data_IF_562656604216
#
_entry.id   IF_562656604216
#
_cell.length_a   1.000
_cell.length_b   1.000
_cell.length_c   1.000
_cell.angle_alpha   90.00
_cell.angle_beta   90.00
_cell.angle_gamma   90.00
#
_symmetry.space_group_name_H-M   'P 1'
#
loop_
_entity.id
_entity.type
_entity.pdbx_description
1 polymer ?
#
# COMPACT_ATOMS: atom_id res chain seq x y z
N UNK A 1 8.40 11.81 55.04
CA UNK A 1 6.80 11.69 55.79
C UNK A 1 6.20 10.61 54.39
N UNK A 2 6.45 9.82 54.50
CA UNK A 2 5.31 8.76 53.35
C UNK A 2 3.58 9.43 53.52
N UNK A 3 2.88 8.68 52.32
CA UNK A 3 1.43 8.91 52.49
C UNK A 3 0.90 7.89 52.99
N UNK A 4 0.07 8.20 53.80
CA UNK A 4 -1.08 6.78 54.19
C UNK A 4 -1.49 6.07 53.20
N UNK A 5 -1.87 4.64 53.15
CA UNK A 5 -2.04 3.79 52.01
C UNK A 5 -3.76 3.72 52.08
N UNK A 6 -3.68 3.76 50.84
CA UNK A 6 -5.48 3.33 50.33
C UNK A 6 -5.82 2.07 50.38
N UNK A 7 -7.53 1.86 51.05
CA UNK A 7 -7.88 0.90 51.53
C UNK A 7 -8.74 0.24 50.32
N UNK A 8 -8.81 -1.18 50.36
CA UNK A 8 -9.53 -1.70 49.27
C UNK A 8 -11.25 -1.78 49.92
N UNK A 9 -11.64 -1.58 48.78
CA UNK A 9 -13.31 -1.92 48.59
C UNK A 9 -13.69 -3.25 47.60
N UNK A 10 -14.69 -3.89 47.84
CA UNK A 10 -15.05 -5.63 47.02
C UNK A 10 -15.41 -4.91 45.93
N UNK A 11 -15.45 -5.81 45.17
CA UNK A 11 -16.27 -6.00 44.02
C UNK A 11 -17.96 -5.94 43.77
N UNK A 12 -18.66 -5.39 42.84
CA UNK A 12 -19.76 -5.85 42.45
C UNK A 12 -20.08 -6.52 41.54
N UNK A 13 -20.67 -7.67 40.81
CA UNK A 13 -20.53 -8.48 39.94
C UNK A 13 -21.51 -8.22 38.78
N UNK A 14 -21.02 -7.44 37.46
CA UNK A 14 -21.90 -7.81 36.28
C UNK A 14 -22.04 -9.05 35.79
N UNK A 15 -23.81 -9.10 35.83
CA UNK A 15 -24.22 -10.03 35.07
C UNK A 15 -24.26 -9.91 33.57
N UNK A 16 -24.21 -11.11 32.44
CA UNK A 16 -24.20 -10.63 31.25
C UNK A 16 -25.43 -10.41 30.55
N UNK A 17 -26.02 -10.09 29.55
CA UNK A 17 -27.28 -9.96 29.03
C UNK A 17 -27.44 -11.38 27.87
N UNK A 18 -29.16 -11.19 28.44
CA UNK A 18 -29.70 -12.12 27.41
C UNK A 18 -30.11 -11.81 26.28
N UNK A 19 -29.42 -12.80 25.17
CA UNK A 19 -29.99 -12.59 23.94
C UNK A 19 -31.34 -13.33 23.57
N UNK A 20 -32.57 -12.66 23.05
CA UNK A 20 -33.70 -13.57 22.00
C UNK A 20 -33.04 -14.00 20.63
N UNK A 21 -33.19 -15.49 20.86
CA UNK A 21 -33.34 -16.61 19.78
C UNK A 21 -34.75 -16.44 19.34
N UNK A 22 -35.18 -16.18 17.59
CA UNK A 22 -36.01 -16.05 17.62
C UNK A 22 -35.94 -16.85 15.82
N UNK A 23 -35.85 -18.03 16.02
CA UNK A 23 -36.10 -18.87 15.00
C UNK A 23 -37.40 -18.47 13.38
N UNK A 24 -36.99 -18.38 12.72
CA UNK A 24 -38.70 -18.43 11.68
C UNK A 24 -37.65 -18.61 10.26
N UNK A 25 -37.75 -20.18 10.20
CA UNK A 25 -37.74 -21.23 8.81
C UNK A 25 -39.06 -20.96 8.38
N UNK A 26 -38.94 -20.25 7.05
CA UNK A 26 -40.10 -19.96 6.02
C UNK A 26 -40.04 -21.03 4.60
N UNK A 27 -40.37 -22.10 4.34
CA UNK A 27 -40.45 -22.83 3.68
C UNK A 27 -41.38 -22.71 2.61
N UNK A 28 -40.78 -22.52 1.28
CA UNK A 28 -41.72 -23.03 -0.12
C UNK A 28 -43.02 -22.24 -0.85
N UNK A 29 -43.10 -21.81 -1.35
CA UNK A 29 -44.62 -21.16 -1.73
C UNK A 29 -43.97 -20.93 -3.56
N UNK A 30 -44.73 -22.06 -4.56
CA UNK A 30 -44.73 -21.91 -6.03
C UNK A 30 -45.70 -20.74 -6.33
N UNK A 31 -45.67 -20.78 -7.72
CA UNK A 31 -46.89 -19.85 -8.35
C UNK A 31 -46.23 -19.59 -9.79
N UNK A 32 -46.91 -19.07 -10.88
CA UNK A 32 -46.71 -20.10 -11.95
C UNK A 32 -46.28 -19.21 -13.11
N UNK A 33 -45.86 -20.54 -14.24
CA UNK A 33 -45.61 -19.56 -15.51
C UNK A 33 -46.70 -19.32 -16.36
N UNK A 34 -46.99 -18.29 -17.10
CA UNK A 34 -47.95 -18.21 -17.85
C UNK A 34 -47.41 -18.21 -19.87
N UNK A 35 -48.38 -19.47 -20.15
CA UNK A 35 -47.98 -19.89 -21.67
C UNK A 35 -48.98 -19.20 -22.46
N UNK A 36 -48.83 -18.17 -23.47
CA UNK A 36 -49.87 -17.26 -24.37
C UNK A 36 -49.13 -18.07 -25.48
N UNK A 37 -50.32 -18.59 -26.17
CA UNK A 37 -50.66 -19.26 -27.78
C UNK A 37 -51.19 -18.42 -28.62
N UNK A 38 -51.04 -18.13 -29.97
CA UNK A 38 -51.98 -18.11 -30.65
C UNK A 38 -50.92 -18.28 -32.20
N UNK A 39 -51.68 -18.56 -33.17
CA UNK A 39 -51.19 -19.35 -34.13
C UNK A 39 -50.94 -18.31 -35.79
N UNK A 40 -50.07 -18.62 -36.58
CA UNK A 40 -50.13 -18.79 -38.36
C UNK A 40 -49.16 -18.52 -38.80
N UNK A 41 -48.75 -19.24 -40.10
CA UNK A 41 -49.20 -20.59 -41.07
C UNK A 41 -48.48 -20.55 -41.83
N UNK A 42 -48.58 -22.22 -41.96
CA UNK A 42 -47.39 -22.80 -43.12
C UNK A 42 -48.60 -22.31 -44.75
N UNK A 43 -46.57 -22.29 -45.14
CA UNK A 43 -46.66 -22.35 -46.61
C UNK A 43 -46.22 -23.30 -47.34
N UNK A 44 -46.00 -24.24 -47.68
CA UNK A 44 -45.06 -25.47 -48.46
C UNK A 44 -44.89 -24.88 -49.93
N UNK A 45 -43.42 -25.11 -50.14
CA UNK A 45 -43.35 -25.06 -51.59
C UNK A 45 -41.71 -26.25 -52.07
N UNK A 46 -42.53 -27.65 -52.74
CA UNK A 46 -41.56 -28.31 -52.91
C UNK A 46 -39.80 -27.90 -54.32
N UNK A 47 -38.97 -28.76 -54.04
CA UNK A 47 -38.00 -28.67 -55.24
C UNK A 47 -38.42 -28.80 -56.53
N UNK A 48 -37.07 -27.62 -57.28
CA UNK A 48 -36.72 -27.93 -58.56
C UNK A 48 -35.32 -27.63 -58.76
N UNK A 49 -34.77 -28.95 -58.88
CA UNK A 49 -33.48 -28.76 -59.02
C UNK A 49 -32.12 -28.74 -60.58
N UNK A 50 -31.63 -27.96 -60.32
CA UNK A 50 -31.11 -27.13 -61.86
C UNK A 50 -29.92 -27.15 -61.52
N UNK A 51 -28.68 -28.28 -61.77
CA UNK A 51 -27.38 -28.30 -62.05
C UNK A 51 -26.40 -27.07 -62.42
N UNK A 52 -25.87 -26.46 -61.77
CA UNK A 52 -24.82 -25.36 -62.36
C UNK A 52 -23.12 -25.84 -61.80
N UNK A 53 -22.16 -26.51 -62.17
CA UNK A 53 -20.94 -26.47 -62.41
C UNK A 53 -20.09 -25.08 -61.73
N UNK A 54 -19.34 -25.82 -60.53
CA UNK A 54 -18.34 -24.64 -60.03
C UNK A 54 -17.26 -25.39 -59.74
N UNK A 55 -16.36 -24.82 -60.74
CA UNK A 55 -15.50 -25.30 -60.19
C UNK A 55 -14.70 -25.13 -58.63
N UNK A 56 -14.73 -26.21 -58.17
CA UNK A 56 -13.37 -26.39 -56.62
C UNK A 56 -12.47 -25.85 -56.96
N UNK A 57 -12.02 -24.65 -56.50
CA UNK A 57 -10.38 -24.42 -56.04
C UNK A 57 -10.05 -24.55 -54.65
N UNK A 58 -9.45 -25.66 -54.45
CA UNK A 58 -8.59 -25.97 -53.38
C UNK A 58 -7.80 -24.81 -52.99
N UNK A 59 -8.13 -23.59 -52.45
CA UNK A 59 -6.92 -23.02 -51.56
C UNK A 59 -6.32 -23.87 -50.52
N UNK A 60 -5.27 -24.57 -50.96
CA UNK A 60 -4.20 -25.05 -49.60
C UNK A 60 -3.93 -23.50 -48.45
N UNK A 61 -4.82 -23.38 -47.63
CA UNK A 61 -3.98 -22.68 -46.40
C UNK A 61 -2.74 -23.24 -45.98
N UNK A 62 -1.60 -23.12 -46.08
CA UNK A 62 -0.65 -23.33 -45.15
C UNK A 62 -0.68 -23.46 -43.88
N UNK A 63 -1.02 -23.85 -43.21
CA UNK A 63 -0.78 -23.33 -41.54
C UNK A 63 0.58 -23.12 -41.51
N UNK A 64 0.82 -22.32 -41.58
CA UNK A 64 2.65 -22.14 -40.81
C UNK A 64 2.51 -22.40 -39.14
N UNK A 65 2.85 -23.31 -38.68
CA UNK A 65 3.14 -23.22 -37.22
C UNK A 65 3.64 -22.24 -36.62
N UNK A 66 2.67 -21.40 -36.23
CA UNK A 66 3.25 -20.35 -34.86
C UNK A 66 4.88 -20.72 -34.44
N UNK A 67 5.63 -20.18 -35.00
CA UNK A 67 6.94 -20.86 -33.72
C UNK A 67 6.69 -20.09 -32.21
N UNK A 68 6.24 -20.35 -31.66
CA UNK A 68 6.05 -19.43 -30.07
C UNK A 68 7.60 -19.37 -29.61
N UNK A 69 7.99 -18.72 -29.80
CA UNK A 69 9.47 -18.34 -29.51
C UNK A 69 9.43 -17.83 -27.55
N UNK A 70 9.36 -18.42 -27.12
CA UNK A 70 9.86 -18.67 -25.89
C UNK A 70 11.02 -17.50 -25.41
N UNK A 71 11.33 -16.54 -26.19
CA UNK A 71 12.49 -15.53 -25.76
C UNK A 71 11.97 -14.23 -26.37
N UNK A 72 11.82 -12.91 -25.92
CA UNK A 72 12.11 -12.70 -24.51
C UNK A 72 10.96 -11.52 -24.09
N UNK A 73 9.94 -11.58 -23.72
CA UNK A 73 9.59 -10.54 -22.75
C UNK A 73 10.61 -10.48 -21.47
N UNK A 74 11.71 -9.93 -21.76
CA UNK A 74 12.68 -9.69 -20.58
C UNK A 74 11.27 -8.44 -20.01
N UNK A 75 10.70 -8.86 -19.07
CA UNK A 75 10.23 -7.75 -18.22
C UNK A 75 10.88 -6.85 -18.09
N UNK A 76 11.17 -5.86 -18.46
CA UNK A 76 11.94 -4.67 -18.31
C UNK A 76 11.89 -3.86 -16.69
N UNK A 77 13.36 -4.23 -16.17
CA UNK A 77 13.56 -4.07 -14.77
C UNK A 77 12.55 -2.73 -14.53
N UNK A 78 11.40 -2.83 -13.28
CA UNK A 78 10.72 -1.36 -13.24
C UNK A 78 11.34 0.11 -12.91
N UNK A 79 11.51 0.94 -13.50
CA UNK A 79 12.20 1.77 -13.15
C UNK A 79 12.44 2.74 -11.73
N UNK A 80 13.72 3.16 -11.41
CA UNK A 80 14.33 3.33 -10.30
C UNK A 80 13.86 5.20 -10.23
N UNK A 81 13.90 5.85 -9.22
CA UNK A 81 13.52 6.89 -9.07
C UNK A 81 13.87 7.28 -7.44
N UNK A 82 14.77 8.50 -7.24
CA UNK A 82 15.59 8.53 -5.96
C UNK A 82 14.14 8.76 -4.99
N UNK A 83 14.32 8.34 -3.76
CA UNK A 83 13.01 8.90 -2.85
C UNK A 83 12.72 10.07 -2.14
N UNK A 84 13.64 10.86 -2.38
CA UNK A 84 13.88 12.18 -2.26
C UNK A 84 12.64 13.12 -2.98
N UNK A 85 12.10 12.21 -4.89
CA UNK A 85 11.45 12.49 -5.22
C UNK A 85 9.95 12.63 -4.74
N UNK A 86 9.56 11.93 -4.36
CA UNK A 86 8.38 11.31 -3.25
C UNK A 86 7.59 12.90 -2.85
N UNK A 87 8.61 13.44 -1.78
CA UNK A 87 7.56 14.84 -1.16
C UNK A 87 7.25 15.85 -2.36
N UNK A 88 8.14 15.96 -3.57
CA UNK A 88 7.91 16.91 -5.00
C UNK A 88 6.02 16.23 -5.74
N UNK A 89 6.61 14.63 -5.81
CA UNK A 89 5.26 14.52 -6.34
C UNK A 89 4.08 14.36 -5.55
N UNK A 90 3.95 14.40 -4.19
CA UNK A 90 2.68 14.54 -3.24
C UNK A 90 2.50 15.63 -3.74
N UNK A 91 3.68 17.25 -3.67
CA UNK A 91 3.09 18.52 -3.55
C UNK A 91 2.72 18.93 -4.54
N UNK A 92 2.82 18.26 -5.85
CA UNK A 92 2.71 18.70 -7.19
C UNK A 92 0.72 17.75 -7.18
N UNK A 93 0.79 16.90 -6.89
CA UNK A 93 -0.59 16.23 -6.81
C UNK A 93 -1.75 17.35 -5.82
N UNK A 94 -1.08 17.74 -5.13
CA UNK A 94 -1.95 18.70 -4.21
C UNK A 94 -2.13 19.93 -4.85
N UNK A 95 -1.59 20.22 -5.99
CA UNK A 95 -1.17 21.69 -6.55
C UNK A 95 -0.53 22.34 -5.30
N UNK A 96 0.34 22.57 -4.64
CA UNK A 96 0.76 23.23 -3.70
C UNK A 96 2.60 23.20 -4.00
N UNK A 97 3.12 24.77 -2.90
CA UNK A 97 4.63 24.61 -3.76
C UNK A 97 5.43 22.98 -3.18
N UNK A 98 6.86 23.04 -3.62
CA UNK A 98 7.47 21.64 -3.54
C UNK A 98 8.66 22.49 -2.16
N UNK A 99 8.26 21.50 -1.09
CA UNK A 99 9.56 21.62 0.07
C UNK A 99 10.75 22.36 -0.09
N UNK A 100 11.25 23.76 0.00
CA UNK A 100 12.16 24.77 -0.90
C UNK A 100 13.41 23.68 -0.58
N UNK A 101 13.81 22.82 -0.18
CA UNK A 101 15.35 22.35 0.02
C UNK A 101 14.96 20.59 -0.71
N UNK A 102 14.36 20.37 -1.64
CA UNK A 102 13.49 18.69 -1.79
C UNK A 102 14.37 18.98 -3.77
N UNK A 103 15.44 17.83 -3.38
CA UNK A 103 16.74 17.25 -4.08
C UNK A 103 17.15 16.74 -5.56
N UNK A 104 15.30 16.49 -5.91
CA UNK A 104 14.61 15.27 -6.70
C UNK A 104 13.31 16.51 -7.63
N UNK A 105 13.42 16.33 -8.63
CA UNK A 105 12.10 16.70 -9.29
C UNK A 105 10.66 15.78 -8.80
N UNK A 106 9.46 16.08 -8.98
CA UNK A 106 8.35 15.13 -8.79
C UNK A 106 8.54 14.09 -9.66
N UNK A 107 8.28 12.58 -9.63
CA UNK A 107 7.89 11.76 -10.34
C UNK A 107 6.71 11.86 -11.30
N UNK A 108 6.95 12.14 -12.78
CA UNK A 108 6.09 12.35 -13.53
C UNK A 108 4.68 11.91 -13.80
N UNK A 109 5.35 10.33 -13.89
CA UNK A 109 4.10 9.03 -14.21
C UNK A 109 3.41 9.16 -12.99
N UNK A 110 3.85 9.18 -11.97
CA UNK A 110 3.09 9.21 -10.75
C UNK A 110 1.71 10.87 -10.63
N UNK A 111 2.42 11.99 -10.91
CA UNK A 111 1.42 13.24 -10.88
C UNK A 111 0.78 13.12 -12.16
N UNK A 112 1.28 12.58 -12.98
CA UNK A 112 0.10 12.09 -14.91
C UNK A 112 -0.99 11.58 -14.49
N UNK A 113 -0.97 10.18 -13.45
CA UNK A 113 -1.73 8.75 -13.11
C UNK A 113 -2.62 9.62 -12.03
N UNK A 114 -2.00 10.49 -10.81
CA UNK A 114 -2.54 10.92 -10.20
C UNK A 114 -3.29 12.18 -10.11
N UNK A 115 -2.88 13.15 -10.80
CA UNK A 115 -3.57 14.72 -11.09
C UNK A 115 -5.12 14.72 -10.62
N UNK A 116 -5.49 15.88 -10.35
CA UNK A 116 -7.01 16.55 -9.89
C UNK A 116 -6.82 15.71 -8.53
N UNK A 117 -6.53 14.69 -8.57
CA UNK A 117 -6.71 14.32 -6.72
C UNK A 117 -6.43 15.27 -5.49
N UNK A 118 -7.46 14.72 -4.76
CA UNK A 118 -7.78 16.13 -3.85
C UNK A 118 -7.41 15.90 -2.34
N UNK A 119 -7.03 14.12 -2.34
CA UNK A 119 -6.01 13.79 -0.97
C UNK A 119 -5.10 12.44 -1.78
N UNK A 120 -4.21 12.06 -0.59
CA UNK A 120 -2.89 11.57 -0.97
C UNK A 120 -2.75 10.58 0.37
N UNK A 121 -2.63 9.53 0.38
CA UNK A 121 -1.98 8.75 0.92
C UNK A 121 -0.70 8.17 0.96
N UNK A 122 -0.22 7.70 1.13
CA UNK A 122 1.58 6.93 1.31
C UNK A 122 1.66 6.46 2.44
N UNK A 123 1.65 5.07 2.14
CA UNK A 123 1.85 3.77 3.39
C UNK A 123 2.83 3.10 3.04
N UNK A 124 3.82 3.26 3.75
CA UNK A 124 5.59 2.85 4.46
C UNK A 124 5.31 1.42 5.37
N UNK A 125 5.49 0.85 4.44
CA UNK A 125 5.80 -0.79 5.39
C UNK A 125 7.43 -0.90 5.54
N UNK A 126 7.66 -0.95 6.61
CA UNK A 126 9.02 -0.41 7.43
C UNK A 126 10.01 -1.82 6.84
N UNK A 127 11.30 -1.57 6.24
CA UNK A 127 11.67 -2.17 5.93
C UNK A 127 12.12 -3.46 4.52
N UNK A 128 10.48 -3.00 3.88
CA UNK A 128 10.18 -4.03 2.70
C UNK A 128 10.51 -3.53 1.79
N UNK A 129 11.86 -3.84 1.68
CA UNK A 129 13.06 -3.92 0.17
C UNK A 129 12.27 -4.59 -0.79
N UNK A 130 12.83 -4.54 -2.03
CA UNK A 130 12.56 -5.05 -3.40
C UNK A 130 12.92 -6.43 -3.23
N UNK A 131 14.15 -6.88 -2.60
CA UNK A 131 14.54 -8.33 -2.97
C UNK A 131 13.92 -9.02 -1.89
N UNK A 132 13.12 -8.20 -0.73
CA UNK A 132 12.02 -9.14 0.25
C UNK A 132 10.75 -9.23 -0.28
N UNK A 133 10.25 -8.57 -1.13
CA UNK A 133 9.04 -8.05 -1.97
C UNK A 133 8.73 -9.61 -2.74
N UNK A 134 10.08 -9.58 -3.83
CA UNK A 134 10.68 -11.07 -4.67
C UNK A 134 10.78 -12.27 -4.51
N UNK A 135 10.88 -11.96 -3.02
CA UNK A 135 11.11 -13.43 -2.18
C UNK A 135 9.68 -14.11 -1.58
N UNK A 136 8.72 -13.24 -0.92
CA UNK A 136 7.87 -12.74 -0.68
C UNK A 136 6.62 -12.66 -2.03
N UNK A 137 6.62 -13.21 -2.88
CA UNK A 137 5.40 -12.72 -3.82
C UNK A 137 4.41 -13.83 -3.25
N UNK A 138 4.69 -14.83 -3.22
CA UNK A 138 3.47 -15.87 -2.23
C UNK A 138 2.95 -15.79 -1.05
N UNK A 139 3.34 -14.60 -0.72
CA UNK A 139 2.60 -13.79 1.00
C UNK A 139 2.04 -12.80 1.16
N UNK A 140 2.12 -12.18 -0.14
CA UNK A 140 1.53 -10.89 -0.78
C UNK A 140 0.52 -10.51 -2.07
N UNK A 141 -0.37 -11.24 -1.64
CA UNK A 141 -1.07 -11.52 -3.80
C UNK A 141 -2.18 -9.72 -3.56
N UNK A 142 -2.53 -9.11 -2.30
CA UNK A 142 -2.82 -8.20 -2.42
C UNK A 142 -2.27 -7.23 -3.02
N UNK A 143 -0.97 -7.00 -2.77
CA UNK A 143 -0.31 -6.01 -3.37
C UNK A 143 0.47 -6.43 -4.58
N UNK A 144 0.71 -8.12 -4.97
CA UNK A 144 0.91 -8.69 -6.15
C UNK A 144 -0.26 -8.11 -7.18
N UNK A 145 -1.52 -8.11 -6.84
CA UNK A 145 -2.72 -7.81 -7.54
C UNK A 145 -2.46 -6.12 -7.91
N UNK A 146 -2.39 -5.38 -7.24
CA UNK A 146 -2.15 -3.96 -7.23
C UNK A 146 -0.96 -3.54 -8.30
N UNK A 147 -0.48 -4.05 -8.14
CA UNK A 147 0.81 -3.88 -8.55
C UNK A 147 0.90 -4.38 -10.34
N UNK A 148 0.26 -3.28 -11.42
CA UNK A 148 0.35 -3.52 -12.73
C UNK A 148 1.82 -2.94 -13.83
N UNK A 149 2.32 -3.04 -14.66
CA UNK A 149 3.35 -2.50 -15.43
C UNK A 149 3.17 -1.25 -15.49
N UNK A 150 2.06 -0.35 -16.02
CA UNK A 150 2.11 0.63 -15.86
C UNK A 150 1.72 1.71 -14.67
N UNK A 151 1.53 0.75 -13.39
CA UNK A 151 1.42 1.71 -11.64
C UNK A 151 2.32 1.28 -10.90
N UNK A 152 3.98 0.30 -11.36
CA UNK A 152 4.75 0.26 -10.44
C UNK A 152 6.22 1.03 -10.84
N UNK A 153 7.03 0.92 -10.02
CA UNK A 153 8.60 1.22 -10.10
C UNK A 153 8.72 0.92 -8.72
N UNK A 154 10.57 1.23 -8.79
CA UNK A 154 11.49 1.15 -7.27
C UNK A 154 11.44 2.69 -6.64
N UNK A 155 11.92 2.81 -5.23
CA UNK A 155 12.57 3.78 -5.13
C UNK A 155 13.75 3.31 -4.73
N UNK A 156 14.57 4.68 -4.47
CA UNK A 156 16.30 4.34 -3.90
C UNK A 156 16.12 5.15 -2.86
N UNK A 157 16.25 4.40 -1.66
CA UNK A 157 16.55 4.89 -0.16
C UNK A 157 17.93 6.01 -0.24
N UNK A 158 17.63 7.08 0.35
CA UNK A 158 19.05 8.22 0.96
C UNK A 158 19.51 7.36 2.25
N UNK A 159 20.72 7.53 2.00
CA UNK A 159 21.67 6.89 3.24
C UNK A 159 21.80 7.92 4.33
N UNK A 160 22.31 7.30 5.69
CA UNK A 160 21.79 5.26 6.24
C UNK A 160 20.55 4.97 5.12
N UNK A 161 20.59 3.87 5.02
CA UNK A 161 18.93 3.62 4.90
C UNK A 161 18.58 3.02 6.13
N UNK A 162 18.45 3.50 6.80
CA UNK A 162 17.66 3.68 7.39
C UNK A 162 16.07 4.29 7.94
N UNK A 163 15.42 4.40 8.83
CA UNK A 163 14.01 4.14 8.88
C UNK A 163 13.94 5.74 9.19
N UNK A 164 13.81 6.40 10.02
CA UNK A 164 13.72 7.61 10.78
C UNK A 164 14.32 8.52 9.31
N UNK A 165 15.52 8.50 9.06
CA UNK A 165 16.11 9.35 7.41
C UNK A 165 15.44 9.19 6.18
N UNK A 166 14.83 7.76 6.08
CA UNK A 166 14.17 7.33 4.84
C UNK A 166 12.83 8.10 4.74
N UNK A 167 12.13 8.23 6.07
CA UNK A 167 10.72 8.58 6.40
C UNK A 167 10.80 10.47 6.02
N UNK A 168 11.96 10.60 6.65
CA UNK A 168 12.44 12.58 6.78
C UNK A 168 12.24 12.81 5.35
N UNK A 169 12.76 11.76 4.48
CA UNK A 169 13.33 11.90 3.28
C UNK A 169 11.78 12.39 2.35
N UNK A 170 10.89 10.95 3.01
CA UNK A 170 9.35 10.76 2.05
C UNK A 170 9.08 12.16 2.25
N UNK A 171 8.98 12.86 2.99
CA UNK A 171 8.37 14.50 3.65
C UNK A 171 8.73 15.41 3.35
N UNK A 172 10.27 15.51 3.35
CA UNK A 172 11.30 16.64 2.39
C UNK A 172 11.58 16.93 1.24
N UNK A 173 12.22 15.85 1.02
CA UNK A 173 12.63 15.61 -0.48
C UNK A 173 14.02 15.37 -0.60
N UNK A 174 14.36 15.62 0.76
CA UNK A 174 16.09 15.88 1.25
C UNK A 174 16.24 14.72 1.59
N UNK A 175 17.74 14.44 1.21
CA UNK A 175 19.29 13.26 1.89
C UNK A 175 19.12 13.82 3.79
N UNK A 176 19.72 12.61 4.08
CA UNK A 176 20.30 13.34 5.39
C UNK A 176 20.89 14.02 5.70
N UNK A 177 21.97 14.84 4.58
CA UNK A 177 22.70 16.14 4.82
C UNK A 177 21.56 17.08 4.82
N UNK A 178 20.74 17.17 3.62
CA UNK A 178 19.72 18.12 4.14
C UNK A 178 18.54 18.13 5.09
N UNK A 179 18.15 17.60 5.63
CA UNK A 179 17.32 17.17 6.58
C UNK A 179 17.91 17.03 8.09
N UNK A 180 19.34 16.95 8.21
CA UNK A 180 19.77 16.69 9.50
C UNK A 180 19.32 15.59 10.55
N UNK A 181 18.64 14.61 10.00
CA UNK A 181 17.84 13.61 10.89
C UNK A 181 18.94 12.70 11.32
N UNK A 182 19.46 11.83 12.48
CA UNK A 182 20.34 10.93 12.32
C UNK A 182 19.18 10.10 13.63
N UNK A 183 18.27 10.20 14.02
CA UNK A 183 17.52 9.37 15.23
C UNK A 183 15.84 10.14 14.69
N UNK A 184 14.70 9.35 15.07
CA UNK A 184 13.58 9.90 15.08
C UNK A 184 13.37 11.23 15.85
N UNK A 185 13.88 11.63 17.13
CA UNK A 185 13.84 12.52 17.77
C UNK A 185 15.03 14.00 17.28
N UNK A 186 15.68 13.58 16.57
CA UNK A 186 16.49 14.84 15.84
C UNK A 186 15.45 16.36 15.21
N UNK A 187 16.10 17.49 15.27
CA UNK A 187 15.23 18.26 14.83
C UNK A 187 15.41 18.57 13.04
N UNK A 188 14.26 18.59 12.13
CA UNK A 188 14.34 18.82 11.02
C UNK A 188 15.01 20.47 10.66
N UNK A 189 16.07 20.14 9.58
CA UNK A 189 16.88 21.29 9.41
C UNK A 189 16.27 22.16 8.40
N UNK A 190 15.33 21.35 7.42
CA UNK A 190 14.70 22.15 5.70
C UNK A 190 12.94 22.11 6.44
N UNK A 191 12.55 22.75 5.44
CA UNK A 191 10.93 22.77 4.98
C UNK A 191 10.52 21.07 5.22
N UNK A 192 9.21 20.99 5.34
CA UNK A 192 8.91 19.73 5.14
C UNK A 192 7.35 19.99 4.40
N UNK A 193 6.80 19.07 4.25
CA UNK A 193 5.76 18.68 3.30
C UNK A 193 4.33 19.40 3.94
N UNK A 194 4.43 18.74 5.09
CA UNK A 194 3.38 19.08 6.36
C UNK A 194 3.29 20.87 6.58
N UNK A 195 4.42 21.21 6.78
CA UNK A 195 4.49 22.81 6.80
C UNK A 195 4.14 23.87 5.78
N UNK A 196 4.71 22.99 4.06
CA UNK A 196 3.76 23.52 3.00
C UNK A 196 2.31 23.61 3.53
N UNK A 197 1.86 22.23 3.44
CA UNK A 197 0.72 22.02 2.94
C UNK A 197 -0.09 23.04 4.01
N UNK A 198 -0.07 22.86 5.47
CA UNK A 198 -0.30 24.11 6.55
C UNK A 198 0.01 25.80 6.14
N UNK A 199 0.50 25.81 5.31
CA UNK A 199 0.66 26.75 4.70
C UNK A 199 0.20 27.48 3.66
N UNK A 200 -0.99 26.44 3.40
CA UNK A 200 -1.50 26.92 2.17
C UNK A 200 -3.64 26.51 2.67
N UNK A 201 -3.51 26.22 3.71
CA UNK A 201 -4.70 25.87 4.76
C UNK A 201 -5.08 24.51 4.53
N UNK A 202 -4.11 23.51 4.02
CA UNK A 202 -4.22 22.15 3.82
C UNK A 202 -4.00 21.49 5.44
N UNK A 203 -4.65 19.90 5.40
CA UNK A 203 -4.57 19.41 6.59
C UNK A 203 -4.02 17.99 6.52
N UNK A 204 -2.57 17.78 7.66
CA UNK A 204 -1.81 16.54 6.92
C UNK A 204 -1.96 15.54 8.29
N UNK A 205 -1.69 14.26 7.91
CA UNK A 205 -1.63 13.48 8.92
C UNK A 205 0.24 12.97 9.15
N UNK A 206 0.18 11.97 10.71
CA UNK A 206 1.81 11.10 10.25
C UNK A 206 1.23 10.47 11.39
N UNK A 207 1.36 8.53 10.86
CA UNK A 207 0.89 7.88 11.92
C UNK A 207 1.83 6.55 12.05
N UNK A 208 2.25 6.22 13.09
CA UNK A 208 2.97 5.04 13.48
C UNK A 208 2.48 4.79 14.78
N UNK A 209 3.58 3.67 15.23
CA UNK A 209 3.38 3.03 16.66
C UNK A 209 4.29 4.23 17.74
N UNK A 210 3.71 3.99 19.17
CA UNK A 210 4.38 4.81 19.95
C UNK A 210 5.53 4.64 20.02
N UNK A 211 6.32 5.49 20.35
CA UNK A 211 8.04 6.13 20.37
C UNK A 211 8.55 5.50 19.16
N UNK A 212 8.03 5.38 17.82
CA UNK A 212 8.24 4.93 16.53
C UNK A 212 8.42 6.27 15.38
N UNK A 213 9.39 5.68 14.71
CA UNK A 213 9.02 7.06 13.58
C UNK A 213 8.18 8.01 13.20
N UNK A 214 6.83 7.24 12.84
CA UNK A 214 5.71 7.02 12.41
C UNK A 214 5.13 8.07 13.66
N UNK A 215 5.42 7.84 15.17
CA UNK A 215 4.75 8.92 16.64
C UNK A 215 5.66 9.76 16.27
N UNK A 216 7.26 9.96 16.85
CA UNK A 216 8.09 10.39 17.22
C UNK A 216 8.36 11.45 16.19
N UNK A 217 8.66 11.19 14.88
CA UNK A 217 8.92 12.01 13.75
C UNK A 217 7.71 12.33 12.77
N UNK A 218 6.80 11.99 12.49
CA UNK A 218 5.83 12.53 11.23
C UNK A 218 4.71 12.94 12.05
N UNK A 219 4.34 12.12 13.21
CA UNK A 219 3.29 12.42 14.36
C UNK A 219 3.76 13.97 15.10
N UNK A 220 5.03 14.26 15.46
CA UNK A 220 5.55 15.41 15.53
C UNK A 220 5.51 16.69 14.50
N UNK A 221 5.69 16.30 13.53
CA UNK A 221 6.08 17.32 12.48
C UNK A 221 4.20 17.56 11.81
N UNK A 222 3.42 16.52 11.59
CA UNK A 222 1.62 16.69 11.03
C UNK A 222 1.10 17.23 11.75
N UNK A 223 -0.12 17.40 11.42
CA UNK A 223 -0.76 18.09 12.16
C UNK A 223 -1.75 17.31 12.66
N UNK A 224 -2.13 16.26 12.54
CA UNK A 224 -2.70 14.80 12.81
C UNK A 224 -2.01 13.69 13.05
N UNK A 225 -1.98 13.09 14.27
CA UNK A 225 -1.60 11.65 14.55
C UNK A 225 -2.04 11.20 15.89
N UNK A 226 -2.05 9.58 16.02
CA UNK A 226 -2.47 8.96 16.74
C UNK A 226 -1.26 8.82 17.82
N UNK A 227 -1.81 8.85 19.17
CA UNK A 227 -1.34 8.96 20.42
C UNK A 227 -1.27 7.19 20.93
N UNK A 228 -0.45 7.14 21.75
CA UNK A 228 0.12 5.90 22.78
C UNK A 228 -0.27 4.23 22.36
N UNK A 229 -0.80 4.24 20.95
CA UNK A 229 -0.49 3.36 20.41
C UNK A 229 0.42 1.94 20.02
N UNK A 230 0.04 0.17 20.54
CA UNK A 230 1.28 0.05 20.83
C UNK A 230 1.81 -0.99 19.89
N UNK A 231 0.78 -1.18 19.03
CA UNK A 231 0.83 -1.96 17.41
C UNK A 231 0.03 -1.58 16.24
N UNK A 232 0.38 -2.08 14.77
CA UNK A 232 -0.34 -1.52 14.20
C UNK A 232 -1.53 -1.98 13.56
N UNK A 233 -2.22 -2.52 14.09
CA UNK A 233 -3.65 -2.20 14.50
C UNK A 233 -4.45 -1.19 14.93
N UNK A 234 -3.81 -1.15 15.79
CA UNK A 234 -4.24 0.08 17.06
C UNK A 234 -4.22 1.44 16.60
N UNK A 235 -2.75 1.60 15.37
CA UNK A 235 -2.66 2.92 14.60
C UNK A 235 -3.74 2.66 13.52
N UNK A 236 -3.83 1.79 12.93
CA UNK A 236 -5.10 2.02 11.96
C UNK A 236 -6.13 2.24 12.15
N UNK A 237 -6.90 1.53 13.82
CA UNK A 237 -8.06 2.07 14.00
C UNK A 237 -7.93 3.49 14.45
N UNK A 238 -7.00 3.95 14.86
CA UNK A 238 -6.65 5.17 15.44
C UNK A 238 -7.00 6.51 13.80
N UNK A 239 -6.08 6.04 13.39
CA UNK A 239 -6.12 6.02 11.68
C UNK A 239 -7.53 6.69 10.96
N UNK A 240 -8.15 5.60 11.49
CA UNK A 240 -8.90 5.15 10.64
C UNK A 240 -10.42 6.96 11.69
N UNK A 241 -10.65 6.50 12.63
CA UNK A 241 -11.21 7.46 12.89
C UNK A 241 -10.73 8.93 12.86
N UNK A 242 -9.57 9.36 12.84
CA UNK A 242 -9.18 10.74 12.70
C UNK A 242 -9.18 10.85 11.01
N UNK A 243 -9.22 10.24 9.98
CA UNK A 243 -9.68 10.16 8.55
C UNK A 243 -10.71 10.85 8.54
N UNK A 244 -11.96 10.06 9.28
CA UNK A 244 -13.48 10.15 9.07
C UNK A 244 -13.83 11.67 9.64
N UNK A 245 -13.19 11.90 11.22
CA UNK A 245 -13.12 13.44 11.64
C UNK A 245 -12.47 14.21 11.02
N UNK A 246 -11.68 14.46 10.75
CA UNK A 246 -10.44 15.76 10.37
C UNK A 246 -10.44 15.45 8.48
N UNK A 247 -10.58 14.72 7.94
CA UNK A 247 -10.08 14.63 6.79
C UNK A 247 -9.55 14.77 5.97
N UNK A 248 -7.92 14.62 6.76
CA UNK A 248 -7.11 14.92 5.43
C UNK A 248 -6.68 15.42 4.78
N UNK A 249 -5.79 16.11 3.63
CA UNK A 249 -5.56 16.00 2.05
C UNK A 249 -4.23 15.23 2.05
N UNK A 250 -3.47 15.07 2.94
CA UNK A 250 -1.82 14.32 3.25
C UNK A 250 -2.04 13.28 4.55
N UNK A 251 -1.64 11.89 4.24
CA UNK A 251 -1.19 11.42 5.00
C UNK A 251 -0.06 10.30 5.09
N UNK A 252 0.62 10.18 5.74
CA UNK A 252 1.64 9.20 5.64
C UNK A 252 1.59 8.26 7.07
N UNK A 253 1.46 6.89 6.40
CA UNK A 253 1.33 5.89 7.40
C UNK A 253 2.86 4.77 7.27
N UNK A 254 3.61 4.94 8.41
CA UNK A 254 4.58 3.60 9.01
C UNK A 254 3.94 2.61 9.30
N UNK A 255 3.97 1.56 8.38
CA UNK A 255 3.80 0.07 8.96
C UNK A 255 4.99 -0.62 9.42
N UNK A 256 4.78 -0.85 11.11
CA UNK A 256 6.33 -1.38 11.87
C UNK A 256 6.43 -2.71 11.75
N UNK A 257 5.24 -3.48 11.77
CA UNK A 257 6.17 -4.82 12.09
C UNK A 257 6.65 -5.75 11.58
N UNK A 258 6.87 -5.64 10.36
CA UNK A 258 7.97 -6.20 9.15
C UNK A 258 9.23 -5.60 9.58
N UNK A 259 9.71 -4.57 10.19
CA UNK A 259 10.95 -4.00 10.39
C UNK A 259 11.44 -4.94 11.54
N UNK A 260 10.74 -5.14 12.82
CA UNK A 260 10.86 -5.48 14.18
C UNK A 260 11.32 -7.45 14.29
N UNK A 261 10.40 -7.81 13.32
CA UNK A 261 10.16 -9.54 12.82
C UNK A 261 11.41 -9.63 12.53
N UNK A 262 12.05 -8.55 11.12
CA UNK A 262 13.21 -9.04 10.37
C UNK A 262 14.64 -8.90 10.62
N UNK A 263 14.24 -7.53 11.65
CA UNK A 263 15.71 -7.66 13.05
C UNK A 263 15.63 -9.20 14.13
N UNK A 264 14.91 -9.39 14.16
CA UNK A 264 14.60 -10.41 15.23
C UNK A 264 15.03 -12.00 14.46
N UNK A 265 14.66 -12.22 13.56
CA UNK A 265 14.62 -13.53 12.65
C UNK A 265 15.67 -13.72 11.69
N UNK A 266 16.10 -12.30 10.78
CA UNK A 266 16.37 -12.68 9.75
C UNK A 266 15.09 -12.25 8.28
N UNK A 267 15.51 -10.86 7.67
CA UNK A 267 14.39 -11.23 6.18
C UNK A 267 14.13 -12.79 5.58
N UNK A 268 15.18 -13.63 5.48
CA UNK A 268 14.85 -14.45 4.73
C UNK A 268 13.54 -16.10 5.33
N UNK A 269 13.60 -15.30 7.11
CA UNK A 269 13.46 -16.86 8.11
C UNK A 269 11.41 -16.55 7.51
N UNK A 270 11.03 -17.68 7.78
CA UNK A 270 9.52 -17.66 7.66
C UNK A 270 8.55 -17.03 8.65
N UNK A 271 9.47 -16.68 9.39
CA UNK A 271 8.70 -15.45 10.86
C UNK A 271 8.57 -14.20 9.98
N UNK A 272 9.60 -13.62 9.00
CA UNK A 272 9.60 -12.85 7.76
C UNK A 272 8.63 -12.34 6.94
N UNK A 273 8.50 -13.93 6.16
CA UNK A 273 7.47 -14.26 5.37
C UNK A 273 6.40 -14.03 5.78
N UNK A 274 6.06 -14.55 7.10
CA UNK A 274 4.47 -14.56 7.35
C UNK A 274 4.58 -13.15 8.16
N UNK A 275 5.15 -12.23 8.00
CA UNK A 275 5.25 -10.25 8.30
C UNK A 275 4.62 -10.03 7.45
N UNK A 276 5.83 -10.41 6.32
CA UNK A 276 5.13 -9.80 5.26
C UNK A 276 3.50 -10.49 4.29
N UNK A 277 3.13 -11.37 5.01
CA UNK A 277 1.59 -11.81 5.09
C UNK A 277 0.82 -11.16 5.73
N UNK A 278 1.42 -10.55 6.96
CA UNK A 278 0.06 -9.11 7.52
C UNK A 278 0.24 -8.22 7.00
N UNK A 279 1.41 -7.86 6.73
CA UNK A 279 1.50 -6.55 5.76
C UNK A 279 0.49 -6.43 4.47
N UNK A 280 0.68 -7.27 3.75
CA UNK A 280 -0.33 -7.34 2.68
C UNK A 280 -1.58 -7.64 3.12
N UNK A 281 -2.00 -8.31 4.40
CA UNK A 281 -3.52 -8.30 5.07
C UNK A 281 -3.59 -6.81 5.34
N UNK A 282 -3.10 -6.00 6.07
CA UNK A 282 -3.26 -4.93 5.98
C UNK A 282 -3.40 -3.88 5.71
N UNK A 283 -2.57 -4.36 4.35
CA UNK A 283 -3.21 -3.22 2.90
C UNK A 283 -4.21 -3.67 2.16
N UNK A 284 -4.76 -4.92 2.40
CA UNK A 284 -5.93 -5.20 1.43
C UNK A 284 -7.21 -4.73 2.68
N UNK A 285 -6.98 -4.24 3.73
CA UNK A 285 -8.06 -3.26 4.79
C UNK A 285 -7.79 -2.21 4.23
N UNK A 286 -6.60 -1.40 4.65
CA UNK A 286 -6.57 0.00 4.62
C UNK A 286 -6.78 1.21 3.37
N UNK A 287 -6.56 0.30 2.09
CA UNK A 287 -6.03 0.94 0.51
C UNK A 287 -7.57 1.23 -0.19
N UNK A 288 -8.25 0.04 0.18
CA UNK A 288 -9.98 0.59 -0.40
C UNK A 288 -11.05 0.97 0.52
N UNK A 289 -10.35 0.82 1.59
CA UNK A 289 -10.97 1.79 3.10
C UNK A 289 -10.72 3.49 2.43
N UNK A 290 -9.26 3.87 2.43
CA UNK A 290 -9.02 4.71 2.01
C UNK A 290 -9.29 5.27 0.40
N UNK A 291 -9.21 4.37 -0.51
CA UNK A 291 -9.54 5.20 -1.64
C UNK A 291 -11.15 5.57 -1.70
N UNK A 292 -11.69 4.67 -1.00
CA UNK A 292 -13.35 5.12 -1.25
C UNK A 292 -13.36 6.25 -0.08
N UNK A 293 -12.85 7.16 0.40
CA UNK A 293 -13.04 8.62 0.62
C UNK A 293 -11.93 9.41 0.36
N UNK A 294 -11.70 9.11 -1.03
CA UNK A 294 -11.04 9.93 -2.00
C UNK A 294 -9.48 10.05 -1.99
N UNK A 295 -8.77 9.32 -1.57
CA UNK A 295 -7.28 8.98 -1.07
C UNK A 295 -7.04 8.50 -2.67
N UNK A 296 -5.82 9.06 -3.17
CA UNK A 296 -5.00 8.34 -4.37
C UNK A 296 -3.97 7.79 -3.31
N UNK A 297 -3.35 6.57 -3.36
CA UNK A 297 -2.66 5.94 -2.86
C UNK A 297 -1.29 6.04 -3.41
N UNK A 298 -0.45 5.86 -2.77
CA UNK A 298 0.84 4.90 -3.10
C UNK A 298 1.64 4.58 -1.98
N UNK A 299 1.81 3.18 -2.52
CA UNK A 299 2.38 1.94 -1.30
C UNK A 299 4.16 1.90 -1.68
N UNK A 300 4.97 2.11 -0.70
CA UNK A 300 6.42 1.76 -0.31
C UNK A 300 7.17 1.35 0.64
N UNK A 301 8.14 0.99 0.73
CA UNK A 301 9.33 0.99 2.11
C UNK A 301 9.82 2.12 1.61
N UNK A 302 10.72 2.13 3.19
CA UNK A 302 11.54 3.19 3.36
C UNK A 302 12.98 2.27 2.95
N UNK A 303 13.47 1.43 3.78
CA UNK A 303 14.65 0.71 2.61
C UNK A 303 14.37 -1.08 2.87
N UNK A 304 15.26 -1.96 2.77
CA UNK A 304 14.95 -2.90 2.79
C UNK A 304 16.05 -3.30 3.66
N UNK A 305 16.46 -4.85 3.98
CA UNK A 305 17.12 -5.08 5.21
C UNK A 305 17.76 -6.85 4.44
N UNK A 306 19.03 -6.71 5.07
CA UNK A 306 19.73 -8.05 4.26
C UNK A 306 19.75 -9.22 5.76
N UNK A 307 20.17 -10.38 5.64
CA UNK A 307 20.19 -11.52 6.69
C UNK A 307 21.94 -11.32 7.29
N UNK A 308 22.09 -11.65 8.44
CA UNK A 308 23.45 -11.05 9.00
C UNK A 308 23.87 -12.62 9.34
N UNK A 309 24.43 -13.24 9.99
CA UNK A 309 24.36 -14.24 11.05
C UNK A 309 25.88 -13.99 12.04
N UNK A 310 25.47 -14.43 13.50
CA UNK A 310 26.32 -14.33 14.83
C UNK A 310 27.44 -15.76 14.92
N UNK A 311 28.37 -15.06 15.57
CA UNK A 311 29.48 -16.30 15.90
C UNK A 311 28.62 -17.75 15.80
N UNK A 312 27.74 -17.86 16.58
CA UNK A 312 26.83 -19.16 17.18
C UNK A 312 26.26 -19.35 16.08
N UNK A 313 26.03 -18.73 14.54
CA UNK A 313 24.77 -19.16 13.42
C UNK A 313 23.63 -18.71 13.56
N UNK A 314 23.30 -18.26 14.45
CA UNK A 314 22.09 -17.25 14.66
C UNK A 314 21.71 -16.22 13.59
N UNK A 315 20.54 -16.59 12.75
CA UNK A 315 20.30 -15.35 11.77
C UNK A 315 19.39 -13.98 12.26
N UNK A 316 19.80 -13.14 11.79
CA UNK A 316 19.19 -11.94 12.14
C UNK A 316 18.98 -10.79 11.42
N UNK A 317 18.34 -9.59 11.22
CA UNK A 317 18.42 -8.58 10.08
C UNK A 317 19.11 -7.39 10.28
N UNK A 318 20.25 -6.85 9.46
CA UNK A 318 20.75 -5.81 9.42
C UNK A 318 20.07 -4.99 7.78
N UNK A 319 20.36 -3.47 8.13
CA UNK A 319 20.19 -2.92 7.34
C UNK A 319 21.10 -1.12 7.36
N UNK A 320 21.01 -0.17 6.20
CA UNK A 320 21.97 0.65 6.55
C UNK A 320 23.03 0.91 5.65
N UNK A 321 23.34 0.09 4.78
CA UNK A 321 24.18 0.22 3.65
C UNK A 321 24.05 0.93 2.48
N UNK A 322 24.86 0.89 1.91
CA UNK A 322 24.59 1.53 0.00
C UNK A 322 23.99 0.51 -1.03
N UNK A 323 23.58 -0.99 -0.18
CA UNK A 323 23.26 -1.73 -1.40
C UNK A 323 22.18 -1.94 -2.30
N UNK A 324 21.87 -2.88 -2.77
CA UNK A 324 20.20 -2.54 -3.45
C UNK A 324 19.59 -3.42 -2.89
N UNK A 325 20.19 -3.96 -1.52
CA UNK A 325 19.42 -5.20 -0.72
C UNK A 325 18.47 -4.01 0.50
N UNK A 326 19.58 -3.12 0.41
CA UNK A 326 18.92 -2.70 1.66
C UNK A 326 18.30 -1.01 0.63
N UNK A 327 18.87 -0.62 -0.33
CA UNK A 327 18.30 0.80 -0.88
C UNK A 327 17.40 1.06 -1.87
N UNK A 328 16.87 -0.31 -2.28
CA UNK A 328 15.63 -0.66 -3.21
C UNK A 328 14.47 -1.20 -2.59
N UNK A 329 13.40 -0.27 -2.94
CA UNK A 329 12.46 -0.52 -2.50
C UNK A 329 11.14 -0.52 -3.39
N UNK A 330 9.90 -1.19 -3.31
CA UNK A 330 8.79 -1.42 -3.73
C UNK A 330 8.11 0.09 -3.76
N UNK A 331 7.81 0.83 -5.24
CA UNK A 331 6.96 2.05 -5.47
C UNK A 331 5.73 1.42 -6.37
N UNK A 332 4.47 1.15 -5.78
CA UNK A 332 3.19 0.69 -6.39
C UNK A 332 1.87 2.64 -6.19
N UNK A 333 1.02 2.90 -7.20
CA UNK A 333 0.19 3.78 -7.30
C UNK A 333 -0.88 3.35 -7.38
N UNK A 334 -1.98 4.36 -7.29
CA UNK A 334 -3.86 3.88 -7.14
C UNK A 334 -4.47 5.58 -7.07
N UNK A 335 -4.97 5.55 -8.20
CA UNK A 335 -5.77 6.58 -8.43
C UNK A 335 -7.18 6.55 -6.94
N UNK A 336 -7.54 7.51 -6.68
CA UNK A 336 -8.78 7.50 -5.57
C UNK A 336 -9.99 6.65 -6.70
N UNK A 337 -10.76 5.92 -5.16
CA UNK A 337 -12.14 5.58 -5.46
C UNK A 337 -12.61 7.00 -6.37
N UNK A 338 -13.62 6.15 -7.34
CA UNK A 338 -14.69 6.79 -8.06
C UNK A 338 -15.87 7.44 -7.49
#
# INVERSE_FOLDING_TARGET
MDPPPLGSQPSRGHRPPVVPTDLALFTNGSFPVYFSRTPCAMNRIQYQYQYYSMAVLFLQCLVVPATFNPASAEEQAPRTYPMQALAPTVATILNVPVPKQAEAPPIEAIVNDLQGSKKVAVLGIDAFGDAIWAQTRDRTPYLNGLAQPNNRARLRSVLPSVTCVNFACMITGGSQTTTGIETFDSKLACEDLFSVLRAQGLKSGGFGIKDWTGDRLLGRYADLSVRDKANDEEVLAGLMEIVEEEKPEFIIVQYGETDAVFHRHGPSSDEARAACGRADAWLARVVPWLRSRGYAIIITADHGQHDVQNESGETSGQHGSDSDIDCLVPLVWLRSGD
#
